data_IF_103413186888
#
_entry.id   IF_103413186888
#
_cell.length_a   1.000
_cell.length_b   1.000
_cell.length_c   1.000
_cell.angle_alpha   90.00
_cell.angle_beta   90.00
_cell.angle_gamma   90.00
#
_symmetry.space_group_name_H-M   'P 1'
#
loop_
_entity.id
_entity.type
_entity.pdbx_description
1 polymer ?
#
# COMPACT_ATOMS: atom_id res chain seq x y z
N UNK A 1 1.15 -22.10 16.51
CA UNK A 1 0.14 -20.28 16.22
C UNK A 1 0.63 -19.88 15.20
N UNK A 2 -0.75 -20.12 14.60
CA UNK A 2 -1.15 -19.58 13.06
C UNK A 2 -0.89 -18.01 12.88
N UNK A 3 -0.23 -17.57 12.50
CA UNK A 3 -0.20 -15.95 12.44
C UNK A 3 -1.04 -15.18 11.11
N UNK A 4 -2.37 -15.08 11.88
CA UNK A 4 -3.33 -14.19 10.95
C UNK A 4 -2.30 -13.54 9.55
N UNK A 5 -3.16 -14.08 8.63
CA UNK A 5 -2.39 -13.82 7.13
C UNK A 5 -2.72 -12.59 7.23
N UNK A 6 -2.02 -11.83 7.89
CA UNK A 6 -1.86 -10.05 7.72
C UNK A 6 -1.30 -9.82 6.28
N UNK A 7 -1.13 -10.58 4.85
CA UNK A 7 -0.79 -10.08 3.81
C UNK A 7 0.68 -9.70 3.89
N UNK A 8 1.46 -10.22 4.76
CA UNK A 8 2.96 -9.75 4.53
C UNK A 8 3.77 -10.50 3.68
N UNK A 9 3.22 -11.98 3.97
CA UNK A 9 4.20 -12.91 2.62
C UNK A 9 3.82 -12.61 1.17
N UNK A 10 2.48 -11.88 1.41
CA UNK A 10 2.14 -11.85 -0.09
C UNK A 10 3.03 -10.49 -0.96
N UNK A 11 2.84 -9.14 0.49
CA UNK A 11 3.99 -8.37 0.06
C UNK A 11 5.22 -8.42 -0.24
N UNK A 12 6.09 -9.28 0.72
CA UNK A 12 7.43 -9.83 0.39
C UNK A 12 7.73 -10.21 -1.23
N UNK A 13 6.63 -11.26 -1.28
CA UNK A 13 6.95 -11.81 -2.60
C UNK A 13 6.62 -11.02 -4.03
N UNK A 14 6.03 -10.06 -3.52
CA UNK A 14 5.61 -8.79 -4.77
C UNK A 14 6.69 -8.06 -4.47
N UNK A 15 7.17 -7.32 -3.57
CA UNK A 15 8.32 -6.87 -3.27
C UNK A 15 9.86 -7.27 -3.61
N UNK A 16 10.01 -8.08 -3.37
CA UNK A 16 10.83 -9.06 -4.08
C UNK A 16 11.15 -9.28 -6.11
N UNK A 17 9.45 -9.77 -6.28
CA UNK A 17 9.56 -9.67 -7.80
C UNK A 17 9.84 -8.31 -8.94
N UNK A 18 9.02 -7.15 -8.37
CA UNK A 18 8.61 -5.65 -8.79
C UNK A 18 10.42 -4.88 -8.34
N UNK A 19 10.67 -5.17 -7.18
CA UNK A 19 11.74 -4.44 -6.77
C UNK A 19 13.19 -4.83 -6.71
N UNK A 20 13.27 -6.26 -6.06
CA UNK A 20 14.04 -7.03 -6.00
C UNK A 20 14.93 -7.44 -4.64
N UNK A 21 15.51 -8.20 -4.15
CA UNK A 21 16.30 -8.69 -2.99
C UNK A 21 16.82 -7.72 -2.36
N UNK A 22 16.55 -6.74 -1.51
CA UNK A 22 17.26 -6.05 -0.58
C UNK A 22 16.66 -6.34 0.90
N UNK A 23 17.68 -5.59 1.69
CA UNK A 23 17.30 -5.75 3.19
C UNK A 23 15.82 -4.63 3.67
N UNK A 24 15.47 -5.00 4.67
CA UNK A 24 14.66 -3.92 4.91
C UNK A 24 15.27 -3.07 5.44
N UNK A 25 14.39 -1.72 5.26
CA UNK A 25 15.58 -0.48 5.26
C UNK A 25 15.64 -0.09 4.19
N UNK A 26 16.37 -1.10 3.43
CA UNK A 26 16.75 -0.36 2.05
C UNK A 26 15.66 -0.06 1.07
N UNK A 27 16.37 0.76 -0.27
CA UNK A 27 15.38 1.65 -0.90
C UNK A 27 15.66 0.75 -2.10
N UNK A 28 14.54 0.39 -2.77
CA UNK A 28 14.85 0.33 -4.37
C UNK A 28 13.84 1.16 -5.66
N UNK A 29 13.59 0.25 -6.14
CA UNK A 29 12.84 1.68 -7.75
C UNK A 29 11.21 0.92 -7.97
N UNK A 30 10.18 1.13 -7.72
CA UNK A 30 8.64 1.07 -7.97
C UNK A 30 8.26 1.98 -8.62
N UNK A 31 7.62 1.88 -9.85
CA UNK A 31 6.99 3.20 -11.03
C UNK A 31 7.55 4.21 -10.16
N UNK A 32 8.74 4.05 -10.98
CA UNK A 32 9.35 5.28 -11.20
C UNK A 32 9.87 5.84 -9.68
N UNK A 33 9.37 5.33 -8.45
CA UNK A 33 9.75 6.09 -7.10
C UNK A 33 10.73 4.98 -6.49
N UNK A 34 11.31 6.02 -5.50
CA UNK A 34 12.11 5.27 -4.45
C UNK A 34 10.39 4.44 -3.08
N UNK A 35 11.05 3.53 -3.08
CA UNK A 35 9.98 2.78 -2.49
C UNK A 35 10.79 1.63 -1.22
N UNK A 36 11.04 2.07 0.29
CA UNK A 36 11.78 1.57 1.67
C UNK A 36 11.12 -0.07 1.43
N UNK A 37 11.91 -1.43 1.50
CA UNK A 37 11.63 -2.48 2.03
C UNK A 37 10.93 -2.07 3.48
N UNK A 38 10.13 -2.61 3.77
CA UNK A 38 9.14 -2.65 5.15
C UNK A 38 9.57 -3.76 5.47
N UNK A 39 9.52 -4.15 7.02
CA UNK A 39 9.23 -4.77 8.06
C UNK A 39 8.27 -5.09 8.06
N UNK A 40 8.01 -6.02 8.80
CA UNK A 40 6.56 -6.59 9.09
C UNK A 40 5.45 -5.75 9.97
N UNK A 41 6.03 -4.88 11.05
CA UNK A 41 5.24 -4.15 11.92
C UNK A 41 5.12 -2.51 11.31
N UNK A 42 6.00 -2.03 9.75
CA UNK A 42 5.73 -0.91 9.60
C UNK A 42 4.76 -1.28 8.09
N UNK A 43 5.36 -2.59 7.58
CA UNK A 43 3.95 -2.97 6.60
C UNK A 43 2.45 -2.99 7.28
N UNK A 44 2.29 -3.32 8.11
CA UNK A 44 0.88 -3.62 8.77
C UNK A 44 0.70 -2.09 9.29
N UNK A 45 1.19 -0.96 9.48
CA UNK A 45 0.98 0.46 9.86
C UNK A 45 0.11 1.22 8.11
N UNK A 46 1.27 0.81 7.29
CA UNK A 46 0.80 1.18 5.80
C UNK A 46 -0.32 0.65 5.35
N UNK A 47 -0.48 -0.86 5.55
CA UNK A 47 -1.55 -1.36 5.05
C UNK A 47 -3.18 -0.58 5.94
N UNK A 48 -2.85 -0.33 7.40
CA UNK A 48 -4.02 -0.47 7.55
C UNK A 48 -4.24 1.38 7.74
N UNK A 49 -3.45 1.93 7.45
CA UNK A 49 -3.08 3.13 6.51
C UNK A 49 -3.99 3.05 5.41
N UNK A 50 -3.60 2.30 4.55
CA UNK A 50 -4.71 2.40 3.56
C UNK A 50 -5.78 2.21 3.01
N UNK A 51 -6.47 0.98 4.06
CA UNK A 51 -7.40 0.50 4.07
C UNK A 51 -8.27 1.52 4.95
N UNK A 52 -7.81 2.49 5.87
CA UNK A 52 -8.62 3.66 6.32
C UNK A 52 -9.11 4.22 4.91
N UNK A 53 -8.01 4.89 4.04
CA UNK A 53 -8.03 5.79 3.32
C UNK A 53 -9.03 5.68 2.21
N UNK A 54 -8.93 4.16 1.99
CA UNK A 54 -9.97 3.07 1.07
C UNK A 54 -11.24 3.50 1.46
N UNK A 55 -11.41 3.15 2.80
CA UNK A 55 -12.59 2.96 3.45
C UNK A 55 -13.54 4.68 3.37
N UNK A 56 -12.73 5.78 4.15
CA UNK A 56 -12.85 6.99 3.50
C UNK A 56 -13.50 7.29 2.29
N UNK A 57 -12.90 6.58 1.09
CA UNK A 57 -12.64 7.19 -0.37
C UNK A 57 -14.35 6.48 -0.88
N UNK A 58 -14.78 5.44 -0.37
CA UNK A 58 -15.92 4.37 -0.70
C UNK A 58 -16.99 5.52 0.31
N UNK A 59 -17.22 5.60 1.71
CA UNK A 59 -17.93 7.02 1.95
C UNK A 59 -18.09 7.64 1.28
N UNK A 60 -16.79 9.06 0.64
CA UNK A 60 -17.39 10.00 0.34
C UNK A 60 -18.08 9.56 -1.17
N UNK A 61 -17.99 8.73 -1.95
CA UNK A 61 -18.46 8.27 -3.17
C UNK A 61 -19.71 8.35 -2.79
N UNK A 62 -20.38 7.19 -1.71
CA UNK A 62 -21.65 6.89 -1.32
C UNK A 62 -22.49 8.02 -0.92
N UNK A 63 -21.72 9.14 -0.34
CA UNK A 63 -22.41 10.39 0.41
C UNK A 63 -22.31 11.75 -0.95
N UNK A 64 -22.18 10.92 -1.88
CA UNK A 64 -22.07 11.88 -3.23
C UNK A 64 -21.41 13.35 -2.89
N UNK A 65 -20.30 12.94 -2.07
CA UNK A 65 -19.03 14.30 -1.68
C UNK A 65 -18.24 14.25 -2.50
N UNK A 66 -17.72 15.45 -3.12
CA UNK A 66 -16.77 15.68 -3.94
C UNK A 66 -15.73 14.90 -3.60
N UNK A 67 -14.76 14.02 -4.84
CA UNK A 67 -14.15 13.08 -4.31
C UNK A 67 -12.47 13.71 -4.04
N UNK A 68 -12.15 13.78 -2.89
CA UNK A 68 -10.85 14.71 -2.53
C UNK A 68 -9.34 14.01 -3.50
N UNK A 69 -9.02 14.52 -4.47
CA UNK A 69 -7.64 14.69 -5.10
C UNK A 69 -6.48 14.42 -4.00
N UNK A 70 -6.72 15.24 -2.56
CA UNK A 70 -5.48 14.85 -1.63
C UNK A 70 -5.93 13.22 -1.41
N UNK A 71 -7.01 12.21 -1.10
CA UNK A 71 -7.44 11.05 -0.82
C UNK A 71 -7.12 10.46 -1.58
N UNK A 72 -7.36 10.24 -2.89
CA UNK A 72 -6.96 9.51 -3.86
C UNK A 72 -4.99 9.73 -4.12
N UNK A 73 -4.63 10.59 -3.99
CA UNK A 73 -2.90 10.97 -4.18
C UNK A 73 -2.26 9.97 -2.73
N UNK A 74 -3.05 10.30 -1.85
CA UNK A 74 -2.37 9.54 -0.41
C UNK A 74 -2.72 7.59 -0.60
N UNK A 75 -3.75 7.40 -1.71
CA UNK A 75 -3.81 6.13 -1.43
C UNK A 75 -3.11 5.66 -2.25
N UNK A 76 -2.42 6.45 -3.75
CA UNK A 76 -1.78 6.19 -4.88
C UNK A 76 -0.32 5.96 -4.07
N UNK A 77 0.23 6.42 -3.33
CA UNK A 77 1.21 7.07 -2.60
C UNK A 77 0.92 5.69 -1.76
N UNK A 78 -0.05 5.12 -0.76
CA UNK A 78 0.54 3.69 0.07
C UNK A 78 0.42 2.54 -0.86
N UNK A 79 -0.03 2.41 -2.45
CA UNK A 79 -0.31 1.35 -3.31
C UNK A 79 1.68 1.85 -3.65
N UNK A 80 1.92 2.54 -3.93
CA UNK A 80 3.60 2.71 -4.10
C UNK A 80 4.61 1.85 -2.95
N UNK A 81 4.13 2.11 -2.07
CA UNK A 81 4.62 2.09 -0.38
C UNK A 81 4.51 0.60 -0.19
N UNK A 82 3.58 -0.28 -0.26
CA UNK A 82 3.11 -1.49 0.06
C UNK A 82 3.20 -2.12 -1.62
N UNK A 83 3.34 -1.87 -2.26
CA UNK A 83 3.95 -2.66 -3.92
C UNK A 83 2.90 -3.42 -4.26
N UNK A 84 1.97 -2.21 -4.18
CA UNK A 84 0.65 -2.71 -4.98
C UNK A 84 0.42 -2.47 -6.48
N UNK A 85 0.59 -3.11 -7.54
CA UNK A 85 0.28 -2.99 -8.84
C UNK A 85 -0.87 -2.44 -9.27
N UNK A 86 -1.88 -3.21 -8.92
CA UNK A 86 -3.78 -2.85 -9.31
C UNK A 86 -4.45 -2.06 -8.08
N UNK A 87 -4.64 -1.09 -8.44
CA UNK A 87 -5.35 -0.40 -7.03
C UNK A 87 -7.27 -1.13 -6.74
N UNK A 88 -7.08 -1.20 -5.31
CA UNK A 88 -8.25 -1.88 -5.17
C UNK A 88 -9.80 -0.48 -5.19
N UNK A 89 -9.22 0.38 -5.10
CA UNK A 89 -10.04 1.92 -4.72
C UNK A 89 -9.79 2.88 -5.72
N UNK A 90 -8.91 3.13 -6.24
CA UNK A 90 -9.10 4.03 -7.68
C UNK A 90 -9.43 3.85 -9.14
N UNK A 91 -9.78 3.83 -9.77
CA UNK A 91 -10.03 3.82 -11.38
C UNK A 91 -8.58 3.85 -11.99
#
# INVERSE_FOLDING_TARGET
MSIPNDGFEQYETRFQQLVGDIKPGQFGRFKGRLVKRLNREEFREQLSEYERCGSRLEAAMQSGNTLSESLMSQIRSLEVTIVLETSKYLP
#
